data_IF_374588702852
#
_entry.id   IF_374588702852
#
_cell.length_a   1.000
_cell.length_b   1.000
_cell.length_c   1.000
_cell.angle_alpha   90.00
_cell.angle_beta   90.00
_cell.angle_gamma   90.00
#
_symmetry.space_group_name_H-M   'P 1'
#
loop_
_entity.id
_entity.type
_entity.pdbx_description
1 polymer ?
#
# COMPACT_ATOMS: atom_id res chain seq x y z
N UNK A 1 38.94 23.44 -13.78
CA UNK A 1 37.49 22.53 -12.94
C UNK A 1 37.90 21.15 -13.48
N UNK A 2 38.47 20.16 -11.95
CA UNK A 2 38.59 18.65 -12.65
C UNK A 2 37.86 18.03 -12.70
N UNK A 3 37.67 17.23 -13.26
CA UNK A 3 36.61 16.13 -13.31
C UNK A 3 37.09 14.94 -11.84
N UNK A 4 36.08 15.10 -10.75
CA UNK A 4 36.54 13.67 -10.05
C UNK A 4 36.06 12.33 -10.41
N UNK A 5 36.94 11.30 -10.86
CA UNK A 5 37.19 10.65 -10.17
C UNK A 5 36.60 9.13 -9.75
N UNK A 6 35.83 8.26 -10.02
CA UNK A 6 35.17 7.03 -8.98
C UNK A 6 35.88 6.13 -9.12
N UNK A 7 36.78 4.91 -7.89
CA UNK A 7 37.08 4.12 -8.03
C UNK A 7 35.91 2.81 -8.48
N UNK A 8 35.96 1.95 -9.31
CA UNK A 8 35.44 0.59 -9.64
C UNK A 8 36.28 -0.48 -8.64
N UNK A 9 35.63 -1.20 -8.06
CA UNK A 9 35.66 -2.60 -7.60
C UNK A 9 34.77 -3.38 -7.41
N UNK A 10 34.23 -4.28 -7.83
CA UNK A 10 34.11 -6.10 -7.62
C UNK A 10 35.07 -6.91 -7.94
N UNK A 11 34.76 -8.13 -7.96
CA UNK A 11 33.42 -9.28 -6.95
C UNK A 11 34.66 -9.72 -6.07
N UNK A 12 33.74 -10.90 -5.13
CA UNK A 12 34.15 -11.31 -4.56
C UNK A 12 32.72 -12.67 -4.38
N UNK A 13 32.85 -13.93 -4.72
CA UNK A 13 31.77 -14.93 -5.00
C UNK A 13 32.06 -16.21 -3.77
N UNK A 14 31.21 -16.86 -3.71
CA UNK A 14 31.33 -18.22 -2.86
C UNK A 14 31.66 -18.41 -1.37
N UNK A 15 31.32 -18.96 -0.36
CA UNK A 15 31.18 -20.25 0.17
C UNK A 15 29.86 -21.30 0.21
N UNK A 16 29.90 -22.49 -0.03
CA UNK A 16 28.67 -23.39 0.26
C UNK A 16 28.92 -24.34 1.44
N UNK A 17 27.91 -24.66 2.17
CA UNK A 17 27.51 -25.60 3.33
C UNK A 17 28.89 -26.37 3.65
N UNK A 18 28.61 -26.99 4.73
CA UNK A 18 28.09 -28.22 5.02
C UNK A 18 27.09 -28.91 6.24
N UNK A 19 26.81 -30.19 5.37
CA UNK A 19 25.47 -31.14 5.97
C UNK A 19 26.18 -31.21 7.71
N UNK A 20 24.93 -31.72 8.63
CA UNK A 20 24.88 -32.74 9.81
C UNK A 20 23.81 -33.18 9.96
N UNK A 21 23.20 -34.44 9.95
CA UNK A 21 22.48 -35.06 9.88
C UNK A 21 22.28 -35.93 10.90
N UNK A 22 21.03 -36.35 11.50
CA UNK A 22 20.62 -37.63 12.93
C UNK A 22 19.74 -37.18 13.43
N UNK A 23 19.08 -37.57 14.41
CA UNK A 23 18.30 -39.16 14.46
C UNK A 23 16.83 -39.04 14.95
N UNK A 24 16.27 -39.96 14.35
CA UNK A 24 15.93 -41.67 14.68
C UNK A 24 15.06 -41.02 16.14
N UNK A 25 13.96 -41.71 16.17
CA UNK A 25 13.44 -42.28 17.60
C UNK A 25 11.60 -42.56 18.11
N UNK A 26 11.12 -43.25 17.62
CA UNK A 26 9.63 -43.75 17.54
C UNK A 26 9.29 -44.01 19.08
N UNK A 27 7.97 -43.87 19.20
CA UNK A 27 7.17 -45.10 19.77
C UNK A 27 5.88 -45.14 20.34
N UNK A 28 4.78 -46.04 19.96
CA UNK A 28 3.71 -46.28 20.23
C UNK A 28 2.76 -46.08 21.53
N UNK A 29 1.52 -45.66 21.35
CA UNK A 29 0.66 -46.44 21.29
C UNK A 29 0.09 -46.83 23.03
N UNK A 30 -1.20 -47.15 22.78
CA UNK A 30 -2.51 -47.94 23.43
C UNK A 30 -3.76 -46.72 23.76
N UNK A 31 -4.43 -48.17 23.26
CA UNK A 31 -6.17 -47.80 23.67
C UNK A 31 -6.68 -48.06 25.04
N UNK A 32 -7.14 -47.60 25.74
CA UNK A 32 -8.30 -47.89 27.23
C UNK A 32 -9.31 -47.61 27.06
N UNK A 33 -10.18 -48.77 27.15
CA UNK A 33 -11.69 -48.72 27.19
C UNK A 33 -12.00 -48.52 28.64
N UNK A 34 -12.95 -47.81 29.14
CA UNK A 34 -13.89 -48.43 30.47
C UNK A 34 -15.23 -47.67 30.65
N UNK A 35 -15.97 -48.14 30.95
CA UNK A 35 -17.73 -48.03 31.07
C UNK A 35 -17.94 -47.36 32.30
N UNK A 36 -19.23 -46.97 31.92
CA UNK A 36 -20.40 -47.21 33.36
C UNK A 36 -20.67 -45.87 33.87
N UNK A 37 -21.54 -44.57 33.43
CA UNK A 37 -22.99 -44.75 34.35
C UNK A 37 -23.05 -44.43 36.01
N UNK A 38 -23.19 -43.07 35.98
CA UNK A 38 -24.08 -42.89 37.00
C UNK A 38 -24.33 -41.38 37.14
N UNK A 39 -25.62 -40.76 36.78
CA UNK A 39 -26.28 -39.56 36.46
C UNK A 39 -26.75 -38.92 37.89
N UNK A 40 -26.60 -37.58 37.77
CA UNK A 40 -28.09 -36.51 38.65
C UNK A 40 -27.87 -35.15 37.43
N UNK A 41 -28.80 -35.21 37.67
CA UNK A 41 -29.13 -33.29 37.59
C UNK A 41 -28.47 -32.30 37.96
N UNK A 42 -28.31 -31.19 37.22
CA UNK A 42 -27.92 -30.08 37.13
C UNK A 42 -27.94 -28.92 36.36
N UNK A 43 -29.16 -28.17 36.60
CA UNK A 43 -29.23 -27.02 35.65
C UNK A 43 -28.18 -26.12 35.73
N UNK A 44 -27.36 -26.08 35.29
CA UNK A 44 -26.55 -24.95 34.45
C UNK A 44 -27.09 -24.30 33.33
N UNK A 45 -28.19 -22.59 33.51
CA UNK A 45 -28.14 -21.58 32.62
C UNK A 45 -27.02 -21.81 31.64
N UNK A 46 -26.86 -22.20 30.56
CA UNK A 46 -26.22 -21.53 29.12
C UNK A 46 -26.00 -19.92 29.78
N UNK A 47 -25.16 -19.36 29.68
CA UNK A 47 -24.50 -18.15 29.70
C UNK A 47 -25.16 -17.61 27.87
N UNK A 48 -25.75 -16.86 27.31
CA UNK A 48 -25.81 -16.23 26.39
C UNK A 48 -24.71 -15.78 26.56
N UNK A 49 -23.21 -16.03 25.78
CA UNK A 49 -22.40 -15.10 25.33
C UNK A 49 -22.90 -13.98 24.90
N UNK A 50 -23.46 -13.30 24.72
CA UNK A 50 -23.38 -12.06 24.12
C UNK A 50 -22.08 -11.48 23.44
N UNK A 51 -21.55 -11.93 22.22
CA UNK A 51 -20.73 -11.42 21.83
C UNK A 51 -20.71 -9.60 21.56
N UNK A 52 -19.89 -8.86 22.54
CA UNK A 52 -18.92 -7.71 22.24
C UNK A 52 -19.31 -7.40 20.89
N UNK A 53 -19.24 -6.70 20.38
CA UNK A 53 -19.02 -6.21 19.10
C UNK A 53 -17.85 -6.09 18.96
N UNK A 54 -16.63 -6.81 18.77
CA UNK A 54 -15.49 -6.11 18.37
C UNK A 54 -15.06 -4.65 17.65
N UNK A 55 -14.89 -3.97 18.57
CA UNK A 55 -14.69 -2.38 18.22
C UNK A 55 -13.10 -2.61 17.26
N UNK A 56 -13.48 -3.24 15.36
CA UNK A 56 -12.64 -3.21 14.78
C UNK A 56 -11.90 -1.70 14.88
N UNK A 57 -10.87 -1.45 15.34
CA UNK A 57 -10.41 -0.40 15.33
C UNK A 57 -9.43 -0.42 13.92
N UNK A 58 -9.36 0.79 13.11
CA UNK A 58 -9.20 1.06 11.60
C UNK A 58 -7.60 1.26 11.56
N UNK A 59 -6.30 0.36 10.94
CA UNK A 59 -4.89 0.53 10.79
C UNK A 59 -4.74 0.76 9.31
N UNK A 60 -3.56 1.38 9.65
CA UNK A 60 -2.75 1.46 8.17
C UNK A 60 -2.56 -0.23 7.43
N UNK A 61 -3.01 0.24 6.01
CA UNK A 61 -2.97 -1.18 5.72
C UNK A 61 -2.33 -1.23 3.75
N UNK A 62 -1.65 -2.12 3.55
CA UNK A 62 -0.69 -2.15 2.23
C UNK A 62 -1.95 -2.51 1.33
N UNK A 63 -2.57 -3.54 1.58
CA UNK A 63 -3.51 -4.04 0.97
C UNK A 63 -4.65 -3.50 0.30
N UNK A 64 -4.63 -2.84 -1.50
CA UNK A 64 -5.75 -2.43 -2.03
C UNK A 64 -6.62 -2.79 -2.60
N UNK A 65 -7.65 -3.00 -2.17
CA UNK A 65 -9.40 -3.78 -2.60
C UNK A 65 -9.70 -3.10 -3.43
N UNK A 66 -10.90 -3.96 -4.64
CA UNK A 66 -10.58 -3.80 -5.74
C UNK A 66 -12.52 -3.58 -5.71
N UNK A 67 -13.06 -3.16 -6.77
CA UNK A 67 -14.29 -3.63 -6.59
C UNK A 67 -14.69 -3.56 -8.49
N UNK A 68 -15.78 -4.74 -8.98
CA UNK A 68 -16.02 -4.40 -10.65
C UNK A 68 -16.19 -3.31 -10.66
N UNK A 69 -15.66 -3.05 -12.07
CA UNK A 69 -16.10 -1.45 -13.05
C UNK A 69 -17.78 -1.92 -13.53
N UNK A 70 -18.49 -0.63 -12.57
CA UNK A 70 -20.13 -0.78 -12.99
C UNK A 70 -20.37 -0.65 -14.54
N UNK A 71 -19.39 0.16 -15.52
CA UNK A 71 -19.51 0.22 -16.66
C UNK A 71 -18.89 -0.10 -17.59
N UNK A 72 -17.63 -1.48 -17.42
CA UNK A 72 -16.68 -1.29 -18.42
C UNK A 72 -16.62 -1.60 -19.95
N UNK A 73 -18.49 -1.52 -20.43
CA UNK A 73 -18.12 -1.22 -21.70
C UNK A 73 -17.99 0.64 -22.64
N UNK A 74 -17.84 1.42 -21.32
CA UNK A 74 -17.66 3.12 -21.35
C UNK A 74 -16.23 3.44 -20.90
N UNK A 75 -15.59 3.83 -22.02
CA UNK A 75 -14.63 4.71 -20.97
C UNK A 75 -15.41 6.16 -19.76
N UNK A 76 -14.68 6.12 -19.33
CA UNK A 76 -14.80 6.99 -18.06
C UNK A 76 -13.82 7.48 -16.76
N UNK A 77 -13.53 8.92 -16.68
CA UNK A 77 -12.24 9.73 -16.46
C UNK A 77 -12.77 9.25 -14.81
N UNK A 78 -11.88 9.18 -13.44
CA UNK A 78 -11.94 8.90 -11.86
C UNK A 78 -11.33 9.77 -11.72
N UNK A 79 -11.46 10.74 -10.71
CA UNK A 79 -10.46 11.59 -10.34
C UNK A 79 -10.45 11.56 -8.93
N UNK A 80 -9.63 11.41 -7.90
CA UNK A 80 -9.54 10.96 -6.40
C UNK A 80 -8.40 12.11 -6.14
N UNK A 81 -8.99 13.11 -5.19
CA UNK A 81 -7.90 13.68 -4.22
C UNK A 81 -7.88 13.01 -3.20
N UNK A 82 -6.46 13.23 -2.34
CA UNK A 82 -6.07 12.64 -1.56
C UNK A 82 -5.37 13.97 -0.71
N UNK A 83 -5.87 15.00 0.19
CA UNK A 83 -5.04 15.52 0.73
C UNK A 83 -4.34 15.54 2.24
N UNK A 84 -4.71 14.32 2.72
CA UNK A 84 -3.83 13.86 3.94
C UNK A 84 -2.54 12.81 3.95
N UNK A 85 -1.94 13.07 2.87
CA UNK A 85 -0.91 12.36 2.52
C UNK A 85 0.86 12.79 3.27
N UNK A 86 1.52 11.63 3.65
CA UNK A 86 2.40 11.87 4.70
C UNK A 86 3.48 11.10 4.72
N UNK A 87 4.90 10.84 4.67
CA UNK A 87 5.82 10.08 4.31
C UNK A 87 7.15 11.13 5.52
N UNK A 88 8.08 10.02 5.75
CA UNK A 88 9.21 10.81 6.42
C UNK A 88 10.29 11.16 5.50
N UNK A 89 10.89 12.12 5.48
CA UNK A 89 12.18 12.06 4.86
C UNK A 89 13.27 11.43 4.95
N UNK A 90 13.55 10.36 4.10
CA UNK A 90 15.17 9.48 4.24
C UNK A 90 16.50 9.59 5.17
N UNK A 91 16.67 11.00 5.11
CA UNK A 91 17.64 12.13 5.25
C UNK A 91 17.64 12.65 6.99
N UNK A 92 16.71 12.87 6.81
CA UNK A 92 16.29 14.28 8.43
C UNK A 92 15.33 13.59 9.35
N UNK A 93 14.09 12.39 8.88
CA UNK A 93 13.46 11.99 9.64
C UNK A 93 12.06 13.17 9.64
N UNK A 94 12.13 14.18 9.11
CA UNK A 94 11.19 15.47 9.15
C UNK A 94 9.90 14.46 8.44
N UNK A 95 8.95 14.77 8.69
CA UNK A 95 7.47 14.30 7.82
C UNK A 95 7.38 15.54 6.70
N UNK A 96 7.22 14.86 5.64
CA UNK A 96 6.57 15.52 4.70
C UNK A 96 5.49 15.54 4.11
N UNK A 97 4.69 16.15 3.71
CA UNK A 97 3.02 16.46 3.36
C UNK A 97 2.83 16.32 2.31
N UNK A 98 1.99 16.01 1.44
CA UNK A 98 1.75 16.63 0.27
C UNK A 98 0.17 16.04 -0.22
N UNK A 99 -0.07 16.71 -0.87
CA UNK A 99 -2.21 16.19 -2.22
C UNK A 99 -1.60 15.64 -3.06
N UNK A 100 -2.14 14.24 -3.02
CA UNK A 100 -2.02 13.67 -4.11
C UNK A 100 -3.58 13.56 -5.00
N UNK A 101 -3.23 13.93 -6.15
CA UNK A 101 -4.15 14.00 -7.31
C UNK A 101 -4.29 12.72 -8.12
N UNK A 102 -5.17 11.66 -7.69
CA UNK A 102 -4.79 10.50 -8.66
C UNK A 102 -6.02 10.48 -9.69
N UNK A 103 -6.28 10.30 -10.76
CA UNK A 103 -7.12 10.22 -11.79
C UNK A 103 -7.15 9.23 -12.89
N UNK A 104 -7.75 8.27 -13.36
CA UNK A 104 -7.37 6.93 -14.02
C UNK A 104 -8.76 6.87 -14.84
N UNK A 105 -8.56 6.05 -15.54
CA UNK A 105 -9.58 5.19 -16.40
C UNK A 105 -9.68 3.65 -15.81
N UNK A 106 -10.76 3.83 -15.42
CA UNK A 106 -10.77 1.98 -14.91
C UNK A 106 -10.77 0.86 -16.40
N UNK A 107 -10.19 -0.17 -16.15
CA UNK A 107 -10.72 -1.36 -17.21
C UNK A 107 -12.07 -2.20 -16.40
N UNK A 108 -11.49 -3.82 -15.79
CA UNK A 108 -12.18 -3.95 -15.13
C UNK A 108 -12.69 -4.09 -14.02
N UNK A 109 -11.64 -3.13 -12.83
CA UNK A 109 -11.68 -3.05 -11.68
C UNK A 109 -11.87 -1.44 -11.80
N UNK A 110 -12.60 -1.44 -10.29
CA UNK A 110 -11.91 0.30 -9.86
C UNK A 110 -10.98 0.22 -7.94
N UNK A 111 -10.42 0.96 -7.58
CA UNK A 111 -10.12 1.02 -6.64
C UNK A 111 -11.13 1.20 -5.23
N UNK A 112 -11.08 0.97 -4.20
CA UNK A 112 -11.71 0.81 -3.30
C UNK A 112 -11.42 2.00 -2.19
N UNK A 113 -12.00 2.82 -1.64
CA UNK A 113 -11.60 4.55 -1.31
C UNK A 113 -11.26 3.59 0.35
N UNK A 114 -11.93 3.24 0.90
CA UNK A 114 -11.39 2.97 2.28
C UNK A 114 -10.13 2.50 2.28
N UNK A 115 -9.50 1.30 1.59
CA UNK A 115 -8.33 0.55 1.23
C UNK A 115 -7.50 1.28 0.98
N UNK A 116 -7.62 2.62 -0.24
CA UNK A 116 -6.86 3.50 -0.59
C UNK A 116 -6.69 4.69 0.23
N UNK A 117 -7.32 5.55 1.67
CA UNK A 117 -7.26 5.58 2.25
C UNK A 117 -6.17 5.16 3.59
N UNK A 118 -6.60 3.74 3.80
CA UNK A 118 -5.31 2.87 4.64
C UNK A 118 -4.20 2.85 3.95
N UNK A 119 -4.08 2.87 2.92
CA UNK A 119 -2.64 2.68 2.06
C UNK A 119 -2.15 3.38 1.84
N UNK A 120 -2.39 4.86 1.79
CA UNK A 120 -1.79 5.91 1.95
C UNK A 120 -1.22 6.36 3.28
N UNK A 121 -2.37 6.03 4.01
CA UNK A 121 -1.92 6.27 5.76
C UNK A 121 -0.78 5.18 6.52
N UNK A 122 -0.92 4.24 5.39
CA UNK A 122 0.68 3.13 5.67
C UNK A 122 2.02 3.58 5.29
N UNK A 123 2.45 4.93 4.79
CA UNK A 123 3.22 5.38 4.26
C UNK A 123 3.63 6.33 5.41
N UNK A 124 2.90 6.91 6.51
CA UNK A 124 3.07 7.80 7.23
C UNK A 124 4.40 7.98 8.17
N UNK A 125 4.95 6.92 8.88
CA UNK A 125 6.03 6.66 9.43
C UNK A 125 7.15 5.80 8.43
N UNK A 126 7.40 5.84 7.38
CA UNK A 126 8.27 5.56 5.99
C UNK A 126 8.92 6.37 5.42
N UNK A 127 10.44 6.28 5.55
CA UNK A 127 10.86 7.31 4.86
C UNK A 127 11.33 7.21 3.06
N UNK A 128 10.78 7.93 2.14
CA UNK A 128 10.83 8.69 0.87
C UNK A 128 10.88 9.71 0.41
N UNK A 129 11.58 9.00 -0.84
CA UNK A 129 11.81 10.64 -1.80
C UNK A 129 10.86 11.18 -2.18
N UNK A 130 10.53 12.19 -2.66
CA UNK A 130 8.91 12.69 -3.47
C UNK A 130 8.68 11.84 -4.52
N UNK A 131 10.03 11.75 -6.04
CA UNK A 131 9.96 11.26 -6.71
C UNK A 131 9.46 10.10 -6.43
N UNK A 132 10.24 8.76 -5.71
CA UNK A 132 10.27 7.90 -5.33
C UNK A 132 9.26 6.98 -4.94
N UNK A 133 8.41 7.37 -3.30
CA UNK A 133 7.01 7.80 -3.45
C UNK A 133 6.07 7.45 -4.43
N UNK A 134 6.22 9.05 -5.26
CA UNK A 134 5.04 9.17 -6.26
C UNK A 134 5.13 7.87 -7.17
N UNK A 135 6.08 7.39 -7.49
CA UNK A 135 6.19 6.38 -9.05
C UNK A 135 5.83 5.25 -8.32
N UNK A 136 5.84 4.68 -6.97
CA UNK A 136 5.74 3.29 -6.74
C UNK A 136 4.28 3.46 -5.78
N UNK A 137 3.36 4.63 -5.20
CA UNK A 137 2.21 4.82 -5.30
C UNK A 137 1.47 4.13 -7.21
N UNK A 138 1.86 4.58 -7.65
CA UNK A 138 1.68 4.27 -9.05
C UNK A 138 1.89 2.92 -9.57
N UNK A 139 2.82 2.70 -9.50
CA UNK A 139 3.17 1.32 -9.94
C UNK A 139 2.24 0.23 -8.97
N UNK A 140 2.18 0.32 -7.39
CA UNK A 140 1.10 -0.12 -6.73
C UNK A 140 -0.30 -0.67 -7.00
N UNK A 141 -0.82 0.71 -7.77
CA UNK A 141 -2.09 0.83 -7.51
C UNK A 141 -2.08 0.45 -9.50
N UNK A 142 -1.57 0.69 -10.30
CA UNK A 142 -1.70 -0.29 -11.83
C UNK A 142 -1.88 -1.63 -11.23
N UNK A 143 -0.53 -2.28 -10.39
CA UNK A 143 -1.03 -3.35 -10.66
C UNK A 143 -1.95 -4.14 -9.71
N UNK A 144 -2.59 -3.07 -8.76
CA UNK A 144 -3.92 -3.59 -7.89
C UNK A 144 -5.25 -3.73 -9.11
N UNK A 145 -5.41 -2.70 -9.88
CA UNK A 145 -6.45 -2.55 -10.56
C UNK A 145 -6.15 -2.79 -12.07
N UNK A 146 -4.92 -2.75 -12.71
CA UNK A 146 -5.09 -2.76 -14.41
C UNK A 146 -5.74 -1.46 -15.23
N UNK A 147 -5.48 -0.36 -14.96
CA UNK A 147 -6.22 0.74 -15.43
C UNK A 147 -5.84 0.85 -16.66
N UNK A 148 -6.82 1.12 -17.79
CA UNK A 148 -6.63 1.67 -19.30
C UNK A 148 -5.41 2.49 -19.52
N UNK A 149 -5.49 3.42 -18.18
CA UNK A 149 -4.79 5.02 -18.41
C UNK A 149 -4.83 5.36 -16.84
N UNK A 150 -3.70 5.93 -16.47
CA UNK A 150 -3.69 6.53 -14.74
C UNK A 150 -2.36 7.45 -15.02
N UNK A 151 -2.98 8.49 -14.15
CA UNK A 151 -2.02 9.43 -13.51
C UNK A 151 -2.03 10.24 -12.48
N UNK A 152 -0.88 10.12 -11.78
CA UNK A 152 -1.04 10.10 -10.47
C UNK A 152 0.35 11.67 -10.15
N UNK A 153 -0.42 12.63 -9.26
CA UNK A 153 0.05 13.80 -9.12
C UNK A 153 0.14 14.37 -7.68
N UNK A 154 1.62 14.22 -6.84
CA UNK A 154 2.20 14.37 -5.77
C UNK A 154 2.41 15.85 -5.81
N UNK A 155 1.80 16.56 -5.19
CA UNK A 155 1.89 18.26 -4.57
C UNK A 155 2.50 18.30 -3.64
N UNK A 156 3.59 18.30 -3.32
CA UNK A 156 4.24 18.38 -1.98
C UNK A 156 4.55 19.82 -1.31
N UNK A 157 4.49 19.76 0.30
CA UNK A 157 4.55 21.22 0.77
C UNK A 157 5.66 21.50 0.18
N UNK A 158 5.70 23.05 1.09
CA UNK A 158 7.11 23.82 0.51
C UNK A 158 8.23 23.45 1.71
N UNK A 159 9.29 22.99 1.37
CA UNK A 159 10.39 22.45 1.92
C UNK A 159 11.81 23.54 1.67
N UNK A 160 12.56 23.86 2.70
CA UNK A 160 13.89 24.76 2.01
C UNK A 160 13.40 26.00 1.07
N UNK A 161 12.24 26.56 0.89
CA UNK A 161 11.76 27.61 0.40
C UNK A 161 11.23 26.92 -1.03
N UNK A 162 11.33 25.70 -1.35
CA UNK A 162 10.97 25.38 -3.17
C UNK A 162 9.64 23.80 -2.37
N UNK A 163 8.69 23.93 -3.53
CA UNK A 163 7.79 23.07 -3.34
C UNK A 163 8.02 21.96 -4.89
N UNK A 164 7.51 20.98 -4.47
CA UNK A 164 8.18 19.93 -5.72
C UNK A 164 6.32 19.40 -5.88
N UNK A 165 6.47 19.35 -7.56
CA UNK A 165 5.20 18.12 -8.13
C UNK A 165 5.96 17.46 -9.15
N UNK A 166 5.67 16.44 -8.50
CA UNK A 166 6.18 15.08 -8.95
C UNK A 166 4.54 14.39 -9.26
N UNK A 167 4.34 14.16 -11.20
CA UNK A 167 3.42 13.87 -12.04
C UNK A 167 3.79 12.52 -12.75
N UNK A 168 3.26 11.05 -12.24
CA UNK A 168 3.69 10.24 -12.67
C UNK A 168 2.65 9.55 -13.94
N UNK A 169 2.59 8.54 -15.02
CA UNK A 169 1.87 8.15 -15.39
C UNK A 169 1.68 6.63 -16.00
N UNK A 170 0.75 6.33 -16.57
CA UNK A 170 0.84 4.76 -16.83
C UNK A 170 -0.40 4.51 -18.04
N UNK A 171 -0.03 4.09 -19.30
CA UNK A 171 -0.86 3.54 -20.42
C UNK A 171 -1.52 4.42 -21.23
N UNK A 172 -2.85 4.68 -21.49
CA UNK A 172 -2.87 5.58 -22.65
C UNK A 172 -3.10 6.92 -22.68
N UNK A 173 -2.50 7.88 -22.26
CA UNK A 173 -2.39 9.14 -22.23
C UNK A 173 -3.91 9.68 -22.70
N UNK A 174 -4.17 9.16 -23.91
CA UNK A 174 -4.98 10.04 -24.88
C UNK A 174 -6.64 9.76 -24.07
N UNK A 175 -6.57 8.93 -23.35
CA UNK A 175 -7.89 8.76 -22.19
C UNK A 175 -7.92 10.01 -21.48
N UNK A 176 -6.75 10.64 -20.91
CA UNK A 176 -6.66 11.12 -19.82
C UNK A 176 -7.44 12.77 -20.37
N UNK A 177 -8.25 13.58 -20.12
CA UNK A 177 -8.47 14.58 -20.32
C UNK A 177 -7.50 15.49 -20.22
N UNK A 178 -6.84 16.20 -20.71
CA UNK A 178 -5.58 17.30 -20.87
C UNK A 178 -5.69 18.49 -19.57
N UNK A 179 -4.73 18.77 -18.82
CA UNK A 179 -4.91 19.60 -17.91
C UNK A 179 -4.39 20.44 -18.71
N UNK A 180 -5.55 21.41 -18.83
CA UNK A 180 -5.20 23.19 -19.23
C UNK A 180 -3.95 23.43 -17.94
N UNK A 181 -2.53 23.50 -18.46
CA UNK A 181 -1.54 24.08 -17.41
C UNK A 181 -2.18 25.67 -17.58
N UNK A 182 -2.66 25.96 -16.54
CA UNK A 182 -2.99 27.49 -16.27
C UNK A 182 -1.49 28.25 -16.49
N UNK A 183 -1.36 28.50 -17.49
CA UNK A 183 -0.26 29.29 -17.91
C UNK A 183 -0.26 30.92 -17.37
N UNK A 184 -0.55 31.34 -15.95
CA UNK A 184 -0.62 32.01 -14.99
C UNK A 184 -0.78 32.21 -14.59
N UNK A 185 -0.47 31.88 -12.50
CA UNK A 185 -0.97 32.69 -11.61
C UNK A 185 0.31 33.15 -10.77
N UNK A 186 0.69 33.62 -11.50
CA UNK A 186 2.00 34.80 -10.29
C UNK A 186 1.48 35.90 -10.33
N UNK A 187 0.74 36.29 -10.05
CA UNK A 187 0.00 37.81 -9.45
C UNK A 187 -0.83 37.73 -8.16
N UNK A 188 0.24 37.29 -7.14
CA UNK A 188 -0.02 37.92 -5.78
C UNK A 188 0.58 39.48 -5.78
N UNK A 189 -0.27 40.89 -5.91
CA UNK A 189 -0.17 41.95 -5.78
C UNK A 189 -0.08 41.41 -4.13
#
# INVERSE_FOLDING_TARGET
MDAVAFPSSSPARSATKPDCSGAAGGKNGCSGLAESLTGQSGLARGGDESQEPTMMTTQPNRNLETFANPSPGRDYEVEILCPEFTCLCPKTGQPDFAIFRLRYVPSERCVELKSLKLYFWSFRDEGHFHEDVTNRILDDLVQGISPRAMELEGVFNIRGGLTTTVIARHGDETLLTPRHRLAGLNSVS
#
